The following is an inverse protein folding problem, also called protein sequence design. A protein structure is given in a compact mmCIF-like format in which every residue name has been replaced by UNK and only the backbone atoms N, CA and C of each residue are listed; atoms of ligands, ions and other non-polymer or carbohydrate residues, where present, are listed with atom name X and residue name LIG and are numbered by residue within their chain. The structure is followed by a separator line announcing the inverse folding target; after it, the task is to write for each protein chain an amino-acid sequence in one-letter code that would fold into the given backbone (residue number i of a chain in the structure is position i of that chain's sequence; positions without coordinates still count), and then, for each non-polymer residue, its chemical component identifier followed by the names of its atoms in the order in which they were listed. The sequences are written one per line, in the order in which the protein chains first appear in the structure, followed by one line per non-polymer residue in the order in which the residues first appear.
data_IF_975705624880
#
_entry.id   IF_975705624880
#
_cell.length_a   1.000
_cell.length_b   1.000
_cell.length_c   1.000
_cell.angle_alpha   90.00
_cell.angle_beta   90.00
_cell.angle_gamma   90.00
#
_symmetry.space_group_name_H-M   'P 1'
#
loop_
_entity.id
_entity.type
_entity.pdbx_description
1 polymer ?
#
# COMPACT_ATOMS: atom_id res chain seq x y z
N UNK A 1 -13.75 1.09 9.29
CA UNK A 1 -13.53 2.21 10.28
C UNK A 1 -12.46 2.50 9.70
N UNK A 2 -11.78 2.86 8.55
CA UNK A 2 -11.14 4.17 8.32
C UNK A 2 -12.27 5.19 7.47
N UNK A 3 -13.10 4.36 6.51
CA UNK A 3 -13.76 5.31 6.22
C UNK A 3 -14.74 6.56 7.26
N UNK A 4 -14.83 5.77 8.67
CA UNK A 4 -15.23 6.34 9.93
C UNK A 4 -14.63 7.46 10.05
N UNK A 5 -13.30 6.85 10.18
CA UNK A 5 -11.74 8.15 10.77
C UNK A 5 -11.43 9.22 9.15
N UNK A 6 -12.88 9.27 8.21
CA UNK A 6 -12.11 10.14 7.30
C UNK A 6 -10.99 9.88 6.76
N UNK A 7 -10.53 8.41 6.20
CA UNK A 7 -9.36 8.51 5.73
C UNK A 7 -9.98 8.05 4.33
N UNK A 8 -9.69 8.65 2.93
CA UNK A 8 -10.05 8.06 2.32
C UNK A 8 -8.77 7.01 1.07
N UNK A 9 -9.53 5.53 1.01
CA UNK A 9 -8.82 4.93 1.13
C UNK A 9 -9.42 3.92 -0.31
N UNK A 10 -8.04 3.63 -1.36
CA UNK A 10 -8.13 3.27 -2.64
C UNK A 10 -7.43 2.19 -2.75
N UNK A 11 -8.09 1.45 -3.76
CA UNK A 11 -6.94 0.24 -3.90
C UNK A 11 -6.56 0.06 -5.36
N UNK A 12 -5.63 -0.51 -5.98
CA UNK A 12 -5.25 -1.22 -7.24
C UNK A 12 -4.82 -2.67 -7.74
N UNK A 13 -5.31 -3.54 -8.12
CA UNK A 13 -5.33 -4.48 -8.48
C UNK A 13 -4.51 -5.09 -10.31
N UNK A 14 -3.48 -5.55 -10.44
CA UNK A 14 -3.70 -6.46 -11.81
C UNK A 14 -4.64 -7.39 -12.46
N UNK A 15 -6.18 -7.21 -11.51
CA UNK A 15 -7.17 -8.07 -11.86
C UNK A 15 -8.36 -7.50 -12.66
N UNK A 16 -8.47 -8.63 -13.59
CA UNK A 16 -9.38 -7.99 -14.72
C UNK A 16 -10.61 -7.33 -13.84
N UNK A 17 -11.27 -6.40 -14.06
CA UNK A 17 -12.79 -5.33 -13.40
C UNK A 17 -13.68 -6.38 -13.01
N UNK A 18 -14.24 -7.48 -13.78
CA UNK A 18 -15.42 -8.24 -13.57
C UNK A 18 -15.37 -8.69 -12.32
N UNK A 19 -13.78 -9.65 -12.08
CA UNK A 19 -13.32 -10.29 -10.80
C UNK A 19 -13.36 -9.22 -9.66
N UNK A 20 -12.94 -8.07 -9.93
CA UNK A 20 -12.74 -7.16 -8.72
C UNK A 20 -14.01 -6.90 -7.88
N UNK A 21 -15.13 -6.47 -8.97
CA UNK A 21 -16.37 -6.43 -8.83
C UNK A 21 -17.16 -6.93 -8.18
N UNK A 22 -16.79 -8.38 -8.44
CA UNK A 22 -17.58 -9.64 -8.02
C UNK A 22 -16.48 -9.24 -6.36
N UNK A 23 -15.44 -9.46 -6.19
CA UNK A 23 -14.72 -9.77 -4.64
C UNK A 23 -15.34 -8.81 -3.77
N UNK A 24 -15.49 -7.37 -4.72
CA UNK A 24 -15.34 -6.13 -3.73
C UNK A 24 -16.68 -6.15 -3.42
N UNK A 25 -18.26 -6.78 -4.02
CA UNK A 25 -19.46 -6.95 -3.34
C UNK A 25 -19.55 -8.42 -2.37
N UNK A 26 -18.94 -8.99 -2.78
CA UNK A 26 -18.43 -10.28 -1.73
C UNK A 26 -18.23 -9.87 -0.70
N UNK A 27 -17.34 -9.12 -0.36
CA UNK A 27 -16.43 -9.10 0.71
C UNK A 27 -16.91 -7.58 1.50
N UNK A 28 -17.66 -7.04 1.03
CA UNK A 28 -18.18 -5.42 1.11
C UNK A 28 -17.16 -4.61 1.27
N UNK A 29 -16.04 -4.53 0.12
CA UNK A 29 -14.91 -3.40 0.24
C UNK A 29 -15.53 -2.57 -0.47
N UNK A 30 -16.75 -2.14 -0.88
CA UNK A 30 -17.46 -0.91 -1.19
C UNK A 30 -17.90 0.06 0.00
N UNK A 31 -17.39 -0.39 1.40
CA UNK A 31 -17.71 0.48 2.39
C UNK A 31 -16.31 0.99 3.17
N UNK A 32 -14.97 0.49 2.41
CA UNK A 32 -13.81 0.67 2.73
C UNK A 32 -12.95 1.48 2.26
N UNK A 33 -12.91 0.88 0.11
CA UNK A 33 -12.70 1.56 -0.54
C UNK A 33 -13.40 2.57 -1.80
N UNK A 34 -12.84 3.84 -2.28
CA UNK A 34 -13.55 4.65 -2.72
C UNK A 34 -13.54 4.15 -3.99
N UNK A 35 -12.75 3.67 -4.75
CA UNK A 35 -12.33 3.32 -6.05
C UNK A 35 -11.03 2.35 -6.28
N UNK A 36 -11.18 1.11 -7.36
CA UNK A 36 -10.44 -0.09 -7.33
C UNK A 36 -9.94 0.16 -8.37
N UNK A 37 -8.96 0.55 -9.25
CA UNK A 37 -8.02 0.79 -10.19
C UNK A 37 -8.16 -1.37 -10.60
N UNK A 38 -8.10 -1.13 -11.73
CA UNK A 38 -7.71 -2.37 -12.57
C UNK A 38 -6.64 -2.18 -13.66
N UNK A 39 -6.48 -4.06 -14.02
CA UNK A 39 -5.48 -4.12 -15.18
C UNK A 39 -6.27 -2.91 -16.05
N UNK A 40 -7.48 -3.19 -17.22
CA UNK A 40 -7.73 -2.22 -17.45
C UNK A 40 -7.53 -0.96 -17.73
N UNK A 41 -7.62 -0.56 -15.99
CA UNK A 41 -7.55 0.80 -15.64
C UNK A 41 -5.57 1.29 -16.02
N UNK A 42 -4.90 0.05 -15.80
CA UNK A 42 -3.07 0.33 -16.03
C UNK A 42 -2.81 0.27 -16.93
N UNK A 43 -3.83 0.02 -18.25
CA UNK A 43 -3.81 -0.55 -20.11
C UNK A 43 -2.46 0.47 -20.12
N UNK A 44 -1.28 0.13 -20.58
CA UNK A 44 -0.23 0.72 -20.95
C UNK A 44 0.62 1.42 -20.26
N UNK A 45 0.57 0.97 -19.11
CA UNK A 45 1.89 1.16 -18.27
C UNK A 45 1.58 0.13 -16.66
N UNK A 46 2.18 0.54 -15.53
CA UNK A 46 2.13 -0.08 -14.29
C UNK A 46 0.65 0.47 -13.41
N UNK A 47 1.53 0.42 -12.25
CA UNK A 47 0.56 0.79 -10.66
C UNK A 47 1.08 2.02 -10.90
N UNK A 48 1.73 2.82 -11.18
CA UNK A 48 2.04 4.26 -11.96
C UNK A 48 0.87 4.95 -12.07
N UNK A 49 0.30 4.21 -13.06
CA UNK A 49 -1.28 4.36 -13.91
C UNK A 49 -2.57 4.73 -13.04
N UNK A 50 -2.21 3.71 -12.14
CA UNK A 50 -3.51 3.30 -11.62
C UNK A 50 -3.24 4.61 -10.08
N UNK A 51 -2.19 5.04 -9.64
CA UNK A 51 -1.93 5.76 -8.56
C UNK A 51 -2.27 7.16 -8.89
N UNK A 52 -2.31 7.61 -10.62
CA UNK A 52 -2.89 9.24 -11.13
C UNK A 52 -4.53 8.82 -11.33
N UNK A 53 -4.94 7.98 -11.86
CA UNK A 53 -6.26 7.76 -11.92
C UNK A 53 -7.02 7.69 -11.03
N UNK A 54 -6.51 7.16 -9.77
CA UNK A 54 -7.02 7.06 -8.40
C UNK A 54 -7.09 8.58 -7.40
N UNK A 55 -5.89 9.56 -7.72
CA UNK A 55 -5.96 10.75 -7.37
C UNK A 55 -6.81 11.70 -8.27
N UNK A 56 -7.43 11.07 -9.66
CA UNK A 56 -7.68 12.32 -9.92
C UNK A 56 -9.42 11.78 -9.79
N UNK A 57 -9.43 10.07 -8.93
CA UNK A 57 -10.97 10.27 -8.57
C UNK A 57 -11.30 10.71 -7.55
N UNK A 58 -10.73 11.09 -6.48
CA UNK A 58 -10.32 11.55 -5.08
C UNK A 58 -10.89 12.88 -5.29
N UNK A 59 -10.02 13.26 -6.70
CA UNK A 59 -10.14 15.37 -6.40
C UNK A 59 -11.59 15.44 -7.67
N UNK A 60 -11.98 14.14 -8.33
CA UNK A 60 -13.34 14.51 -8.74
C UNK A 60 -14.74 14.45 -7.96
N UNK A 61 -14.19 13.98 -6.77
CA UNK A 61 -15.50 13.63 -5.22
C UNK A 61 -15.21 15.20 -4.48
N UNK A 62 -14.02 15.79 -4.60
CA UNK A 62 -14.19 17.07 -3.88
C UNK A 62 -13.15 16.84 -2.80
N UNK A 63 -12.29 15.56 -3.07
CA UNK A 63 -11.29 15.20 -2.26
C UNK A 63 -10.07 15.62 -1.77
N UNK A 64 -9.39 16.99 -1.41
CA UNK A 64 -7.45 16.87 -1.87
C UNK A 64 -6.90 16.26 -2.07
N UNK A 65 -5.52 15.97 -2.80
CA UNK A 65 -4.31 14.82 -2.66
C UNK A 65 -4.23 15.18 -0.98
N UNK A 66 -3.48 14.68 -0.37
CA UNK A 66 -3.11 14.77 1.23
C UNK A 66 -1.51 14.82 0.96
N UNK A 67 -0.84 16.26 0.11
CA UNK A 67 0.23 15.82 -0.03
C UNK A 67 1.19 15.68 0.73
N UNK A 68 2.63 14.54 0.93
CA UNK A 68 3.06 13.90 1.96
C UNK A 68 2.63 13.24 3.60
N UNK A 69 1.21 12.77 2.72
CA UNK A 69 0.67 12.69 4.34
C UNK A 69 -0.02 11.15 2.91
N UNK A 70 0.45 10.47 1.95
CA UNK A 70 0.38 9.55 1.73
C UNK A 70 0.80 8.25 2.63
N UNK A 71 -0.27 6.93 2.08
CA UNK A 71 0.70 5.67 2.80
C UNK A 71 0.24 4.77 1.86
N UNK A 72 1.46 3.90 1.24
CA UNK A 72 1.26 2.81 0.15
C UNK A 72 1.52 1.81 0.64
N UNK A 73 0.60 0.97 0.98
CA UNK A 73 0.42 -0.38 1.62
C UNK A 73 0.66 -1.46 0.58
N UNK A 74 1.61 -3.14 0.46
CA UNK A 74 1.57 -3.46 -0.82
C UNK A 74 2.57 -4.92 -0.23
N UNK A 75 2.82 -5.67 -0.84
CA UNK A 75 3.43 -6.91 -0.79
C UNK A 75 4.69 -6.71 -0.91
N UNK A 76 4.51 -5.73 -2.25
CA UNK A 76 6.36 -6.17 -3.10
C UNK A 76 6.44 -4.27 -2.81
N UNK A 77 7.57 -4.72 -2.15
CA UNK A 77 8.91 -3.34 -2.48
C UNK A 77 8.94 -2.59 -3.71
N UNK A 78 9.43 -3.19 -4.83
CA UNK A 78 9.01 -2.81 -5.96
C UNK A 78 7.82 -2.28 -6.63
N UNK A 79 6.94 -2.91 -6.66
CA UNK A 79 5.91 -3.03 -7.34
C UNK A 79 4.64 -2.19 -6.83
N UNK A 80 4.52 -2.39 -5.30
CA UNK A 80 3.55 -1.59 -4.82
C UNK A 80 3.65 -0.25 -4.02
N UNK A 81 5.28 0.07 -3.43
CA UNK A 81 5.88 0.92 -2.89
C UNK A 81 6.83 1.83 -3.99
N UNK A 82 7.28 1.29 -4.36
CA UNK A 82 8.67 1.71 -5.70
C UNK A 82 7.59 2.61 -6.75
N UNK A 83 6.75 1.77 -6.95
CA UNK A 83 5.95 2.42 -8.19
C UNK A 83 5.41 4.03 -8.12
N UNK A 84 5.12 4.36 -6.38
CA UNK A 84 5.26 5.45 -6.01
C UNK A 84 6.12 6.64 -6.66
N UNK A 85 7.80 6.85 -6.69
CA UNK A 85 8.72 7.45 -7.09
C UNK A 85 8.64 7.58 -8.31
N UNK A 86 8.12 6.69 -9.25
CA UNK A 86 7.29 7.23 -10.72
C UNK A 86 6.35 7.74 -10.90
N UNK A 87 5.80 7.20 -10.67
CA UNK A 87 4.30 8.76 -9.82
C UNK A 87 4.63 10.21 -9.81
N UNK A 88 5.61 9.70 -9.20
CA UNK A 88 6.11 11.19 -8.45
C UNK A 88 7.16 12.04 -9.14
N UNK A 89 7.46 11.72 -10.31
CA UNK A 89 8.30 12.31 -11.36
C UNK A 89 7.01 13.25 -12.34
N UNK A 90 5.36 12.83 -12.59
CA UNK A 90 4.74 13.43 -12.79
C UNK A 90 3.79 13.94 -12.31
N UNK A 91 3.44 14.00 -10.81
CA UNK A 91 3.11 14.44 -10.08
C UNK A 91 3.83 14.71 -8.76
N UNK A 92 4.74 15.78 -8.13
CA UNK A 92 5.63 15.93 -7.40
C UNK A 92 4.30 16.01 -6.23
N UNK A 93 3.15 16.04 -6.03
CA UNK A 93 2.43 16.03 -4.61
C UNK A 93 2.87 14.69 -4.14
N UNK A 94 2.71 14.00 -5.02
CA UNK A 94 2.33 12.30 -4.91
C UNK A 94 4.00 11.50 -4.02
N UNK A 95 3.85 11.82 -2.73
CA UNK A 95 5.01 11.13 -1.60
C UNK A 95 4.42 11.16 -0.78
N UNK A 96 5.12 10.00 0.45
CA UNK A 96 4.64 9.66 1.10
C UNK A 96 5.14 8.46 2.52
N UNK A 97 5.11 7.61 2.92
CA UNK A 97 5.16 6.20 3.53
C UNK A 97 4.76 5.02 3.01
N UNK A 98 5.66 4.55 2.79
CA UNK A 98 5.32 2.84 2.67
C UNK A 98 5.27 1.66 3.69
N UNK A 99 4.40 0.82 3.39
CA UNK A 99 4.03 -0.54 4.44
C UNK A 99 4.41 -1.53 3.80
N UNK A 100 5.22 -1.91 3.98
CA UNK A 100 5.14 -3.31 3.31
C UNK A 100 4.90 -4.64 4.23
N UNK A 101 4.19 -5.12 3.48
CA UNK A 101 3.49 -6.13 4.37
C UNK A 101 4.08 -7.79 4.09
N UNK A 102 4.83 -8.29 5.11
CA UNK A 102 5.40 -9.11 5.04
C UNK A 102 4.71 -10.74 5.91
N UNK A 103 4.45 -11.88 4.98
CA UNK A 103 3.90 -13.03 5.35
C UNK A 103 4.68 -13.27 7.02
N UNK A 104 6.06 -13.17 7.17
CA UNK A 104 7.35 -13.91 8.21
C UNK A 104 8.50 -13.56 8.32
N UNK A 105 9.12 -13.40 9.34
CA UNK A 105 10.20 -13.04 9.27
C UNK A 105 11.37 -13.79 8.16
N UNK A 106 11.29 -14.33 7.90
CA UNK A 106 12.13 -15.15 6.51
C UNK A 106 12.17 -13.97 5.54
N UNK A 107 10.99 -13.84 5.71
CA UNK A 107 10.55 -12.91 3.94
C UNK A 107 11.47 -11.23 4.59
N UNK A 108 11.04 -11.04 5.76
CA UNK A 108 11.82 -9.56 6.21
C UNK A 108 13.74 -9.87 5.96
N UNK A 109 14.17 -11.08 6.46
CA UNK A 109 15.78 -11.62 6.24
C UNK A 109 15.87 -10.96 4.81
N UNK A 110 15.04 -11.67 3.89
CA UNK A 110 15.19 -12.19 2.41
C UNK A 110 15.31 -10.53 1.76
N UNK A 111 14.09 -9.40 1.98
CA UNK A 111 13.85 -8.69 1.81
C UNK A 111 15.25 -7.62 2.29
N UNK A 112 15.55 -7.70 3.38
CA UNK A 112 16.88 -7.02 4.10
C UNK A 112 18.21 -7.06 2.84
N UNK A 113 18.29 -8.76 2.31
CA UNK A 113 19.15 -9.20 1.90
C UNK A 113 19.00 -8.47 0.22
N UNK A 114 18.06 -8.25 -0.35
CA UNK A 114 17.63 -7.94 -1.40
C UNK A 114 18.07 -6.62 -1.70
N UNK A 115 17.34 -5.74 -0.63
CA UNK A 115 17.69 -4.27 -0.79
C UNK A 115 19.18 -3.80 -0.50
N UNK A 116 19.58 -4.84 0.12
CA UNK A 116 21.64 -4.41 0.38
C UNK A 116 21.96 -5.13 -0.79
N UNK A 117 21.76 -6.03 -1.67
CA UNK A 117 22.45 -6.75 -3.04
C UNK A 117 21.97 -5.79 -4.44
N UNK A 118 20.78 -5.18 -3.98
CA UNK A 118 20.10 -4.18 -5.39
C UNK A 118 19.85 -2.87 -5.41
N UNK A 119 20.79 -1.97 -5.79
CA UNK A 119 20.98 -0.79 -5.75
C UNK A 119 19.33 0.01 -6.32
N UNK A 120 18.59 -0.56 -6.75
CA UNK A 120 17.06 -0.02 -7.44
C UNK A 120 16.21 -0.48 -5.97
N UNK A 121 16.11 -2.03 -5.26
CA UNK A 121 15.35 -1.60 -3.95
C UNK A 121 16.20 -0.72 -2.91
N UNK A 122 17.56 -0.51 -2.83
CA UNK A 122 18.36 0.17 -1.85
C UNK A 122 17.58 1.95 -2.51
N UNK A 123 17.52 2.34 -3.43
CA UNK A 123 17.22 3.38 -3.75
C UNK A 123 15.67 3.90 -3.46
N UNK A 124 14.66 2.88 -3.64
CA UNK A 124 13.18 3.01 -3.14
C UNK A 124 13.14 3.27 -1.83
N UNK A 125 14.29 2.14 -0.91
CA UNK A 125 14.23 2.17 0.89
C UNK A 125 14.56 3.60 1.52
N UNK A 126 15.84 4.37 0.29
CA UNK A 126 16.79 5.33 0.98
C UNK A 126 15.54 7.01 0.39
N UNK A 127 14.62 6.44 -0.44
CA UNK A 127 13.83 7.59 -0.59
C UNK A 127 12.35 7.75 -0.54
N UNK A 128 12.16 6.42 0.08
CA UNK A 128 10.36 6.37 1.02
C UNK A 128 11.31 5.92 2.26
N UNK A 129 10.45 6.39 3.52
CA UNK A 129 10.09 5.86 4.89
C UNK A 129 9.54 4.46 4.49
N UNK A 130 9.76 3.30 4.22
CA UNK A 130 9.36 2.16 4.04
C UNK A 130 9.56 1.35 5.72
N UNK A 131 8.45 0.73 6.15
CA UNK A 131 8.68 -0.28 7.26
C UNK A 131 7.51 -1.33 6.84
N UNK A 132 8.72 -2.30 6.91
CA UNK A 132 8.16 -4.26 7.08
C UNK A 132 7.09 -3.99 7.84
N UNK A 133 5.52 -4.80 7.83
CA UNK A 133 4.95 -5.09 8.76
C UNK A 133 5.35 -6.45 8.80
N UNK A 134 5.34 -7.46 9.77
CA UNK A 134 5.69 -8.95 9.79
C UNK A 134 4.32 -9.26 10.03
N UNK A 135 3.17 -9.92 8.95
CA UNK A 135 1.66 -10.61 10.13
C UNK A 135 2.27 -11.52 11.11
N UNK A 136 2.30 -12.36 11.35
CA UNK A 136 2.96 -13.34 12.43
C UNK A 136 3.52 -12.82 13.29
N UNK A 137 3.79 -11.66 13.32
CA UNK A 137 4.45 -11.08 14.30
C UNK A 137 3.09 -9.83 15.42
N UNK A 138 2.33 -9.82 14.89
CA UNK A 138 1.05 -9.41 15.26
C UNK A 138 0.46 -10.39 17.05
N UNK A 139 0.61 -9.70 17.53
CA UNK A 139 0.20 -10.59 18.88
C UNK A 139 -1.32 -10.71 18.69
N UNK A 140 -1.70 -11.65 19.59
CA UNK A 140 -3.22 -12.37 19.41
C UNK A 140 -3.69 -12.39 20.94
N UNK A 141 -5.34 -11.64 20.92
CA UNK A 141 -5.79 -11.86 22.35
C UNK A 141 -5.48 -12.75 22.54
N UNK A 142 -6.57 -13.25 24.11
CA UNK A 142 -7.14 -15.07 24.48
C UNK A 142 -8.20 -15.56 23.25
N UNK A 143 -8.34 -14.93 22.84
CA UNK A 143 -9.65 -14.81 21.92
C UNK A 143 -9.21 -15.02 20.80
N UNK A 144 -7.95 -15.12 19.92
CA UNK A 144 -7.23 -15.42 18.85
C UNK A 144 -7.24 -14.11 17.93
N UNK A 145 -7.70 -13.00 18.49
CA UNK A 145 -7.77 -11.68 17.73
C UNK A 145 -6.70 -11.05 17.53
N UNK A 146 -6.03 -10.06 16.22
CA UNK A 146 -5.22 -9.76 16.25
C UNK A 146 -4.84 -8.16 17.18
N UNK A 147 -3.80 -7.84 18.08
CA UNK A 147 -3.73 -7.05 19.19
C UNK A 147 -3.17 -5.76 18.21
N UNK A 148 -3.72 -5.00 17.78
CA UNK A 148 -2.64 -3.90 16.72
C UNK A 148 -2.86 -2.57 17.76
N UNK A 149 -2.42 -2.96 19.27
CA UNK A 149 -2.26 -1.81 19.88
C UNK A 149 -0.59 -1.08 20.11
N UNK A 150 -0.46 0.32 20.26
CA UNK A 150 0.64 0.83 19.70
C UNK A 150 1.82 0.20 20.50
N UNK A 151 1.65 -0.39 21.90
CA UNK A 151 2.74 -0.93 22.69
C UNK A 151 3.46 -1.95 22.38
N UNK A 152 2.52 -2.92 21.02
CA UNK A 152 3.24 -3.92 20.50
C UNK A 152 3.98 -3.53 19.20
N UNK A 153 3.61 -2.02 18.29
CA UNK A 153 4.06 -1.60 17.05
C UNK A 153 5.61 -2.00 16.70
N UNK A 154 6.35 -2.50 17.71
CA UNK A 154 7.72 -2.25 17.60
C UNK A 154 7.91 -4.41 17.39
N UNK A 155 7.09 -4.88 17.55
CA UNK A 155 7.20 -6.23 17.61
C UNK A 155 6.97 -6.87 16.09
N UNK A 156 6.09 -6.19 15.30
CA UNK A 156 5.87 -6.41 13.86
C UNK A 156 5.92 -5.81 12.75
N UNK A 157 6.37 -3.93 13.42
CA UNK A 157 6.21 -3.11 12.53
C UNK A 157 7.75 -2.30 13.31
N UNK A 158 8.88 -2.67 11.73
CA UNK A 158 10.07 -2.70 11.79
C UNK A 158 10.45 -1.61 10.40
N UNK A 159 11.23 -0.82 11.09
CA UNK A 159 11.94 0.26 9.34
C UNK A 159 13.26 -0.38 8.74
N UNK A 160 13.16 -0.14 7.46
CA UNK A 160 13.51 -1.21 5.89
C UNK A 160 14.86 0.02 5.82
#
# INVERSE_FOLDING_TARGET
MYARLGIPMVGFTANAKIFVEKLAKYLKLSDIFLDIATDETMAGGGKEIAIHYLISKLESKGIPMPEGRMIFVGDSLRGDIGTSLTAREKNKGIFGQGILVLKDKNALIEIEKQINADPKLRDIADNINVNAFVVEDVPLDEEGNLMMLSRFRDQFLRKL
#
